data_IF_868776626676
#
_entry.id   IF_868776626676
#
_cell.length_a   1.000
_cell.length_b   1.000
_cell.length_c   1.000
_cell.angle_alpha   90.00
_cell.angle_beta   90.00
_cell.angle_gamma   90.00
#
_symmetry.space_group_name_H-M   'P 1'
#
loop_
_entity.id
_entity.type
_entity.pdbx_description
1 polymer ?
#
# COMPACT_ATOMS: atom_id res chain seq x y z
N UNK A 1 3.15 -23.16 45.11
CA UNK A 1 1.98 -22.00 44.80
C UNK A 1 3.32 -20.61 44.53
N UNK A 2 3.85 -20.19 45.18
CA UNK A 2 4.68 -18.93 45.05
C UNK A 2 5.56 -19.28 44.16
N UNK A 3 5.85 -20.44 43.60
CA UNK A 3 7.19 -20.71 42.67
C UNK A 3 6.87 -20.44 41.06
N UNK A 4 5.51 -21.07 41.06
CA UNK A 4 4.64 -21.15 39.95
C UNK A 4 3.89 -19.44 39.87
N UNK A 5 3.54 -19.03 40.94
CA UNK A 5 3.65 -17.96 40.46
C UNK A 5 4.43 -16.91 40.10
N UNK A 6 5.61 -16.62 40.39
CA UNK A 6 7.02 -16.34 39.86
C UNK A 6 7.35 -16.61 38.59
N UNK A 7 7.19 -17.73 37.80
CA UNK A 7 7.34 -18.14 36.70
C UNK A 7 6.34 -17.25 35.83
N UNK A 8 4.99 -17.44 36.21
CA UNK A 8 4.02 -16.86 35.53
C UNK A 8 4.08 -14.93 34.90
N UNK A 9 4.16 -15.02 36.19
CA UNK A 9 4.30 -13.16 36.07
C UNK A 9 5.98 -13.37 35.50
N UNK A 10 7.39 -13.93 35.20
CA UNK A 10 8.41 -13.17 34.16
C UNK A 10 7.62 -14.00 32.86
N UNK A 11 6.98 -15.12 32.79
CA UNK A 11 6.22 -15.32 31.13
C UNK A 11 5.42 -13.85 30.67
N UNK A 12 4.42 -13.60 31.58
CA UNK A 12 3.85 -12.47 31.08
C UNK A 12 4.62 -11.17 31.18
N UNK A 13 5.75 -10.93 31.48
CA UNK A 13 6.79 -9.64 31.55
C UNK A 13 7.83 -9.84 30.28
N UNK A 14 7.76 -11.07 30.44
CA UNK A 14 8.46 -11.30 29.05
C UNK A 14 7.96 -11.41 27.72
N UNK A 15 6.47 -11.37 27.70
CA UNK A 15 5.05 -11.60 26.42
C UNK A 15 5.36 -9.91 25.72
N UNK A 16 5.18 -8.57 27.95
CA UNK A 16 4.91 -7.12 27.00
C UNK A 16 6.24 -6.45 26.52
N UNK A 17 7.50 -7.20 26.24
CA UNK A 17 8.47 -7.08 25.86
C UNK A 17 8.59 -6.83 24.17
N UNK A 18 7.80 -7.64 23.90
CA UNK A 18 7.72 -7.48 22.35
C UNK A 18 6.86 -6.59 22.29
N UNK A 19 7.30 -5.30 21.59
CA UNK A 19 6.82 -4.18 21.45
C UNK A 19 5.89 -4.76 19.63
N UNK A 20 4.47 -3.98 20.10
CA UNK A 20 3.95 -3.95 18.55
C UNK A 20 4.77 -3.31 17.46
N UNK A 21 4.75 -4.15 16.64
CA UNK A 21 5.60 -3.55 15.52
C UNK A 21 4.59 -2.21 15.01
N UNK A 22 4.87 -1.12 15.41
CA UNK A 22 4.01 0.07 14.85
C UNK A 22 4.29 0.00 13.05
N UNK A 23 3.22 -0.24 12.26
CA UNK A 23 3.26 -0.64 11.11
C UNK A 23 2.89 0.97 10.25
N UNK A 24 4.04 1.35 10.26
CA UNK A 24 4.18 3.46 9.74
C UNK A 24 4.14 2.64 7.25
N UNK A 25 3.43 3.38 6.69
CA UNK A 25 3.87 3.79 5.42
C UNK A 25 5.29 4.13 5.90
N UNK A 26 6.27 3.40 4.88
CA UNK A 26 7.39 4.35 4.42
C UNK A 26 7.47 6.05 4.45
N UNK A 27 6.30 6.40 4.01
CA UNK A 27 6.08 7.92 3.66
C UNK A 27 4.70 8.43 4.58
N UNK A 28 4.67 9.54 5.28
CA UNK A 28 3.74 10.26 5.64
C UNK A 28 3.15 11.45 5.13
N UNK A 29 2.18 11.83 5.32
CA UNK A 29 1.33 13.03 5.11
C UNK A 29 2.00 14.24 5.81
N UNK A 30 2.53 15.08 4.58
CA UNK A 30 3.24 16.42 4.42
C UNK A 30 4.73 15.96 4.25
N UNK A 31 5.69 15.17 3.87
CA UNK A 31 6.25 14.70 3.40
C UNK A 31 6.36 15.01 2.21
N UNK A 32 7.92 15.41 1.65
CA UNK A 32 8.10 15.87 0.45
C UNK A 32 8.84 14.52 -0.52
N UNK A 33 8.33 14.06 -1.41
CA UNK A 33 8.86 12.46 -2.31
C UNK A 33 9.29 13.00 -3.86
N UNK A 34 9.88 12.39 -4.49
CA UNK A 34 10.28 12.77 -5.34
C UNK A 34 10.31 10.77 -6.57
N UNK A 35 9.43 11.32 -7.29
CA UNK A 35 9.24 10.32 -7.85
C UNK A 35 10.14 10.11 -9.61
N UNK A 36 11.11 9.27 -9.41
CA UNK A 36 11.54 8.69 -10.85
C UNK A 36 11.58 7.47 -11.42
N UNK A 37 12.20 7.17 -12.62
CA UNK A 37 11.27 6.08 -13.45
C UNK A 37 12.06 4.86 -12.56
N UNK A 38 11.01 4.11 -12.41
CA UNK A 38 11.70 2.69 -12.27
C UNK A 38 12.34 1.58 -13.05
N UNK A 39 11.60 0.58 -12.62
CA UNK A 39 12.00 -0.56 -14.18
C UNK A 39 10.78 -0.45 -14.81
N UNK A 40 10.55 -1.19 -15.99
CA UNK A 40 9.91 -0.51 -16.98
C UNK A 40 9.91 0.09 -17.65
N UNK A 41 8.63 0.88 -17.96
CA UNK A 41 8.79 2.09 -18.55
C UNK A 41 7.30 2.53 -20.24
N UNK A 42 7.30 1.15 -20.35
CA UNK A 42 6.32 1.45 -21.79
C UNK A 42 5.08 2.07 -21.58
N UNK A 43 4.47 2.47 -22.59
CA UNK A 43 3.72 3.78 -22.44
C UNK A 43 3.29 4.66 -21.55
N UNK A 44 4.39 5.32 -21.26
CA UNK A 44 4.57 6.53 -20.02
C UNK A 44 4.37 5.80 -18.55
N UNK A 45 4.22 4.55 -18.42
CA UNK A 45 4.10 3.52 -17.31
C UNK A 45 4.96 2.92 -16.49
N UNK A 46 5.02 1.89 -16.17
CA UNK A 46 5.87 0.82 -15.81
C UNK A 46 6.16 1.30 -13.63
N UNK A 47 7.21 1.13 -13.70
CA UNK A 47 7.18 0.91 -11.67
C UNK A 47 8.08 2.45 -11.58
N UNK A 48 7.61 3.68 -10.52
CA UNK A 48 8.37 4.43 -10.32
C UNK A 48 9.17 4.06 -8.82
N UNK A 49 10.23 4.47 -8.72
CA UNK A 49 11.27 4.63 -7.53
C UNK A 49 10.52 6.07 -6.37
N UNK A 50 10.27 5.67 -5.59
CA UNK A 50 10.09 6.71 -4.26
C UNK A 50 11.12 6.82 -3.33
N UNK A 51 11.72 8.36 -3.78
CA UNK A 51 12.91 8.86 -2.92
C UNK A 51 12.08 9.73 -1.87
N UNK A 52 12.32 10.10 -0.77
CA UNK A 52 12.10 10.99 0.04
C UNK A 52 13.51 12.13 0.20
N UNK A 53 12.56 13.40 -0.10
CA UNK A 53 13.63 14.87 -0.33
C UNK A 53 14.06 15.05 1.25
N UNK A 54 15.72 14.99 0.95
CA UNK A 54 16.62 15.10 1.88
C UNK A 54 16.82 13.91 2.65
N UNK A 55 16.74 12.90 2.27
CA UNK A 55 17.15 11.68 2.62
C UNK A 55 18.52 11.22 1.39
N UNK A 56 19.07 10.34 2.17
CA UNK A 56 20.28 9.63 1.37
C UNK A 56 20.39 8.54 1.48
N UNK A 57 19.36 7.88 2.23
CA UNK A 57 18.82 6.03 2.06
C UNK A 57 18.86 6.03 0.54
N UNK A 58 18.55 6.59 -0.12
CA UNK A 58 18.04 6.30 -1.95
C UNK A 58 16.59 5.98 -1.99
N UNK A 59 16.47 4.93 -2.73
CA UNK A 59 15.00 4.63 -3.24
C UNK A 59 14.02 3.46 -1.67
N UNK A 60 12.76 4.03 -1.12
CA UNK A 60 12.27 3.75 -0.35
C UNK A 60 11.09 2.51 -0.83
N UNK A 61 10.83 2.44 -1.85
CA UNK A 61 9.74 1.25 -2.37
C UNK A 61 9.45 1.92 -4.44
N UNK A 62 8.67 1.16 -4.65
CA UNK A 62 8.26 1.32 -5.76
C UNK A 62 6.52 1.25 -5.84
N UNK A 63 6.12 2.23 -6.33
CA UNK A 63 4.82 2.64 -6.83
C UNK A 63 4.49 2.25 -8.52
N UNK A 64 3.46 2.57 -8.45
CA UNK A 64 2.66 2.72 -10.08
C UNK A 64 1.93 3.71 -10.29
N UNK A 65 1.21 3.98 -11.07
CA UNK A 65 0.34 5.38 -11.23
C UNK A 65 -1.06 4.86 -11.06
N UNK A 66 -1.84 5.44 -10.78
CA UNK A 66 -3.25 4.87 -10.71
C UNK A 66 -4.08 5.91 -11.87
N UNK A 67 -3.96 7.06 -11.57
CA UNK A 67 -4.81 7.58 -12.69
C UNK A 67 -3.86 7.54 -14.48
N UNK A 68 -4.84 7.81 -15.28
CA UNK A 68 -3.51 8.45 -16.90
C UNK A 68 -4.40 9.72 -17.55
N UNK A 69 -5.32 10.46 -16.82
CA UNK A 69 -5.51 12.00 -17.14
C UNK A 69 -4.86 13.11 -16.31
N UNK A 70 -4.24 12.88 -15.06
CA UNK A 70 -3.29 12.92 -14.54
C UNK A 70 -1.53 12.84 -14.46
N UNK A 71 -1.13 13.76 -14.68
CA UNK A 71 0.14 14.20 -14.81
C UNK A 71 1.10 14.22 -13.51
N UNK A 72 2.30 13.86 -13.45
CA UNK A 72 3.78 14.39 -12.72
C UNK A 72 5.05 14.71 -13.35
N UNK A 73 5.45 15.30 -13.23
CA UNK A 73 7.07 15.33 -13.69
C UNK A 73 7.94 14.48 -13.04
N UNK A 74 8.47 13.41 -13.68
CA UNK A 74 9.67 12.57 -12.69
C UNK A 74 11.05 13.96 -12.66
N UNK A 75 11.58 13.24 -11.08
CA UNK A 75 12.45 14.14 -10.53
C UNK A 75 11.95 15.75 -9.90
N UNK A 76 10.89 15.72 -9.62
CA UNK A 76 10.55 17.04 -9.51
C UNK A 76 9.30 16.43 -7.78
N UNK A 77 10.24 17.05 -7.16
CA UNK A 77 9.44 17.26 -5.81
C UNK A 77 8.00 17.08 -5.72
N UNK A 78 7.05 16.61 -5.05
CA UNK A 78 6.08 16.77 -4.31
C UNK A 78 5.50 16.44 -3.19
N UNK A 79 4.48 16.80 -3.09
CA UNK A 79 3.67 16.45 -1.29
C UNK A 79 2.70 15.47 -1.61
N UNK A 80 3.34 14.87 -0.35
CA UNK A 80 1.84 13.71 -0.17
C UNK A 80 0.89 14.32 1.00
N UNK A 81 -0.04 14.78 -0.10
CA UNK A 81 -1.25 15.43 0.81
C UNK A 81 -2.06 14.70 1.47
N UNK A 82 -2.53 13.33 0.86
CA UNK A 82 -3.12 12.23 1.63
C UNK A 82 -2.61 10.74 1.38
N UNK A 83 -3.23 9.80 2.13
CA UNK A 83 -2.82 8.65 2.42
C UNK A 83 -4.49 8.21 2.43
N UNK A 84 -4.86 7.44 1.21
CA UNK A 84 -6.55 6.68 1.66
C UNK A 84 -7.17 6.03 1.08
N UNK A 85 -8.37 4.92 0.92
CA UNK A 85 -8.77 4.15 -0.25
C UNK A 85 -8.89 4.70 -1.04
N UNK A 86 -8.51 5.89 -1.85
CA UNK A 86 -9.33 7.15 -2.94
C UNK A 86 -8.49 7.84 -3.09
N UNK A 87 -8.21 8.14 -4.91
CA UNK A 87 -7.84 8.83 -5.46
C UNK A 87 -8.86 10.25 -5.47
N UNK A 88 -8.32 11.53 -5.17
CA UNK A 88 -8.82 12.50 -4.81
C UNK A 88 -9.76 13.26 -5.98
N UNK A 89 -9.26 12.90 -7.29
CA UNK A 89 -9.92 13.78 -8.39
C UNK A 89 -10.75 13.01 -9.03
N UNK A 90 -10.41 11.60 -9.06
CA UNK A 90 -10.97 10.11 -10.24
C UNK A 90 -9.27 10.32 -11.27
N UNK A 91 -9.74 9.66 -11.93
CA UNK A 91 -9.47 9.48 -13.07
C UNK A 91 -10.22 9.64 -14.57
N UNK A 92 -10.03 9.12 -15.51
CA UNK A 92 -10.76 9.15 -16.68
C UNK A 92 -12.27 8.26 -16.24
N UNK A 93 -12.48 7.49 -15.43
CA UNK A 93 -12.97 7.05 -14.58
C UNK A 93 -13.75 6.84 -13.28
N UNK A 94 -14.58 6.34 -12.99
CA UNK A 94 -14.56 6.98 -11.35
C UNK A 94 -15.53 7.86 -10.64
N UNK A 95 -15.55 8.35 -9.35
CA UNK A 95 -16.28 8.89 -9.08
C UNK A 95 -15.06 10.41 -8.13
N UNK A 96 -15.34 11.59 -7.63
CA UNK A 96 -14.46 12.15 -6.90
C UNK A 96 -14.71 12.41 -5.58
N UNK A 97 -14.15 11.63 -4.79
CA UNK A 97 -13.03 10.65 -4.84
C UNK A 97 -13.32 9.43 -5.46
N UNK A 98 -12.25 8.77 -6.13
CA UNK A 98 -12.51 7.57 -6.49
C UNK A 98 -11.75 6.32 -6.06
N UNK A 99 -12.31 5.23 -5.55
CA UNK A 99 -11.84 4.44 -4.11
C UNK A 99 -11.50 3.57 -5.30
N UNK A 100 -10.07 2.82 -4.84
CA UNK A 100 -9.49 1.89 -5.41
C UNK A 100 -10.25 0.74 -5.60
N UNK A 101 -10.10 -0.03 -6.34
CA UNK A 101 -10.53 -1.43 -6.80
C UNK A 101 -9.93 -2.49 -5.87
N UNK A 102 -10.00 -3.52 -5.22
CA UNK A 102 -9.84 -4.43 -4.06
C UNK A 102 -8.73 -4.90 -5.21
N UNK A 103 -9.03 -5.27 -6.47
CA UNK A 103 -8.30 -6.22 -7.29
C UNK A 103 -7.22 -5.17 -7.54
N UNK A 104 -6.92 -4.23 -7.61
CA UNK A 104 -5.64 -3.11 -8.19
C UNK A 104 -4.63 -3.48 -6.76
N UNK A 105 -5.46 -3.37 -5.47
CA UNK A 105 -4.91 -3.32 -4.26
C UNK A 105 -4.34 -4.84 -4.21
N UNK A 106 -4.85 -5.46 -4.44
CA UNK A 106 -4.38 -7.25 -4.22
C UNK A 106 -3.15 -6.95 -5.01
N UNK A 107 -3.15 -6.63 -6.70
CA UNK A 107 -1.85 -6.52 -7.45
C UNK A 107 -0.88 -6.19 -6.32
N UNK A 108 -0.88 -5.29 -6.05
CA UNK A 108 0.17 -3.85 -5.82
C UNK A 108 0.62 -4.67 -4.55
N UNK A 109 -0.36 -5.07 -3.35
CA UNK A 109 0.05 -6.08 -2.43
C UNK A 109 1.27 -7.16 -3.34
N UNK A 110 0.96 -8.11 -3.93
CA UNK A 110 1.87 -8.84 -4.24
C UNK A 110 3.00 -8.65 -5.05
N UNK A 111 3.13 -7.31 -5.55
CA UNK A 111 4.22 -6.59 -5.95
C UNK A 111 4.88 -6.24 -4.95
N UNK A 112 4.40 -5.12 -4.47
CA UNK A 112 5.29 -4.91 -2.64
C UNK A 112 6.02 -5.69 -2.11
N UNK A 113 5.24 -6.97 -2.02
CA UNK A 113 5.93 -8.21 -0.94
C UNK A 113 6.37 -9.85 -2.10
N UNK A 114 6.99 -9.10 -3.09
CA UNK A 114 7.56 -10.10 -3.47
C UNK A 114 7.21 -10.75 -4.80
N UNK A 115 5.76 -11.33 -4.60
CA UNK A 115 5.06 -12.03 -4.61
C UNK A 115 4.74 -12.46 -6.88
N UNK A 116 4.65 -11.19 -6.76
CA UNK A 116 4.99 -10.86 -8.35
C UNK A 116 6.54 -10.69 -8.66
N UNK A 117 7.22 -10.63 -9.67
CA UNK A 117 8.71 -10.94 -9.87
C UNK A 117 9.21 -9.39 -10.62
N UNK A 118 10.10 -8.74 -9.81
CA UNK A 118 10.25 -7.31 -9.94
C UNK A 118 10.96 -7.29 -11.22
N UNK A 119 10.30 -7.54 -12.20
CA UNK A 119 10.79 -7.83 -13.45
C UNK A 119 10.18 -6.34 -15.05
N UNK A 120 10.88 -6.09 -15.59
CA UNK A 120 10.49 -4.80 -16.49
C UNK A 120 9.42 -5.11 -17.43
N UNK A 121 8.90 -6.18 -17.71
CA UNK A 121 7.76 -6.81 -18.42
C UNK A 121 6.62 -6.86 -17.43
N UNK A 122 6.95 -7.66 -15.94
CA UNK A 122 5.80 -7.73 -14.97
C UNK A 122 5.66 -6.16 -14.61
N UNK A 123 6.17 -4.95 -14.69
CA UNK A 123 6.18 -3.91 -14.18
C UNK A 123 5.22 -3.14 -15.39
N UNK A 124 5.12 -3.13 -16.51
CA UNK A 124 4.44 -3.22 -17.54
C UNK A 124 3.26 -3.42 -18.05
N UNK A 125 3.44 -4.55 -17.15
CA UNK A 125 2.28 -5.81 -17.51
C UNK A 125 1.00 -5.13 -16.46
N UNK A 126 1.83 -5.22 -15.34
CA UNK A 126 1.34 -4.52 -14.07
C UNK A 126 0.41 -3.40 -14.09
N UNK A 127 1.00 -2.35 -14.97
CA UNK A 127 0.51 -1.05 -14.46
C UNK A 127 -0.70 -1.22 -16.30
N UNK A 128 -0.79 -1.72 -16.83
CA UNK A 128 -1.81 -2.15 -17.65
C UNK A 128 -2.86 -2.23 -17.15
N UNK A 129 -2.53 -3.49 -16.45
CA UNK A 129 -3.63 -4.32 -15.43
C UNK A 129 -4.49 -3.18 -14.33
N UNK A 130 -3.71 -2.06 -14.01
CA UNK A 130 -4.01 -1.24 -12.77
C UNK A 130 -5.21 -0.26 -13.66
N UNK A 131 -4.68 -0.08 -14.84
CA UNK A 131 -5.55 1.13 -15.45
C UNK A 131 -6.51 0.33 -16.30
N UNK A 132 -6.29 -0.96 -16.69
CA UNK A 132 -8.14 -1.61 -17.11
C UNK A 132 -8.94 -1.88 -15.78
N UNK A 133 -8.16 -2.51 -14.47
CA UNK A 133 -9.18 -2.62 -13.72
C UNK A 133 -9.98 -0.85 -12.93
N UNK A 134 -9.22 -0.17 -12.86
CA UNK A 134 -9.64 1.37 -12.63
C UNK A 134 -9.92 2.32 -13.74
N UNK A 135 -10.18 1.58 -14.90
CA UNK A 135 -11.27 2.42 -15.51
C UNK A 135 -10.57 3.32 -16.60
N UNK A 136 -9.11 3.26 -16.44
CA UNK A 136 -8.25 4.29 -16.87
C UNK A 136 -7.95 4.24 -18.22
N UNK A 137 -8.53 3.26 -19.34
CA UNK A 137 -8.17 2.76 -20.78
C UNK A 137 -9.49 3.47 -21.56
N UNK A 138 -10.21 3.89 -21.07
CA UNK A 138 -11.17 4.50 -21.51
C UNK A 138 -11.54 5.64 -22.60
N UNK A 139 -10.25 6.60 -22.23
CA UNK A 139 -10.09 7.20 -23.19
C UNK A 139 -8.93 7.23 -24.56
N UNK A 140 -8.52 6.78 -23.88
CA UNK A 140 -6.53 6.25 -24.74
C UNK A 140 -6.33 5.13 -24.69
N UNK A 141 -7.18 4.40 -25.17
CA UNK A 141 -7.26 2.68 -25.20
C UNK A 141 -5.60 2.08 -25.80
N UNK A 142 -5.19 1.31 -24.86
CA UNK A 142 -3.78 0.89 -25.30
C UNK A 142 -4.26 -0.93 -25.01
N UNK A 143 -3.58 -1.13 -26.35
CA UNK A 143 -3.96 -2.55 -26.05
C UNK A 143 -3.70 -3.57 -25.09
N UNK A 144 -4.37 -4.51 -24.09
CA UNK A 144 -3.98 -5.20 -22.91
C UNK A 144 -2.78 -6.55 -23.61
N UNK A 145 -2.15 -6.70 -22.95
CA UNK A 145 -0.97 -7.51 -23.17
C UNK A 145 -1.67 -8.73 -22.59
N UNK A 146 -0.84 -10.19 -22.86
CA UNK A 146 -1.25 -11.39 -22.51
C UNK A 146 -0.86 -11.43 -20.60
N UNK A 147 0.38 -11.01 -20.65
CA UNK A 147 0.62 -10.46 -18.92
C UNK A 147 -0.49 -9.92 -18.56
N UNK A 148 -0.54 -8.49 -19.05
CA UNK A 148 -1.65 -7.81 -18.07
C UNK A 148 -2.74 -8.36 -17.88
N UNK A 149 -3.77 -9.30 -19.17
CA UNK A 149 -4.57 -10.43 -19.03
C UNK A 149 -4.65 -11.05 -17.90
N UNK A 150 -3.66 -11.97 -17.77
CA UNK A 150 -2.98 -12.66 -16.84
C UNK A 150 -3.17 -12.37 -15.34
N UNK A 151 -2.85 -10.90 -15.55
CA UNK A 151 -2.82 -10.19 -13.81
C UNK A 151 -4.24 -10.07 -13.19
N UNK A 152 -5.03 -9.37 -14.37
CA UNK A 152 -6.10 -9.24 -14.14
C UNK A 152 -7.60 -10.05 -14.21
N UNK A 153 -6.87 -11.66 -14.35
CA UNK A 153 -7.53 -12.19 -14.59
C UNK A 153 -7.53 -13.32 -12.93
N UNK A 154 -5.80 -13.06 -12.14
CA UNK A 154 -5.87 -13.84 -11.31
C UNK A 154 -6.26 -12.71 -9.96
N UNK A 155 -6.62 -11.08 -10.05
CA UNK A 155 -7.52 -10.26 -9.32
C UNK A 155 -8.87 -10.52 -9.25
N UNK A 156 -9.17 -11.40 -10.57
CA UNK A 156 -10.61 -12.00 -10.62
C UNK A 156 -11.72 -11.86 -8.95
N UNK A 157 -11.21 -12.58 -8.22
CA UNK A 157 -12.23 -12.56 -6.93
C UNK A 157 -10.90 -11.77 -5.78
N UNK A 158 -10.66 -11.09 -6.04
CA UNK A 158 -9.86 -10.49 -4.72
C UNK A 158 -10.73 -9.53 -4.00
N UNK A 159 -10.80 -10.15 -3.01
CA UNK A 159 -11.39 -8.93 -1.89
C UNK A 159 -11.06 -8.57 -0.63
N UNK A 160 -11.25 -7.41 -0.11
CA UNK A 160 -10.99 -7.22 1.26
C UNK A 160 -10.07 -5.79 1.31
N UNK A 161 -9.09 -5.77 2.16
CA UNK A 161 -8.48 -4.76 2.15
C UNK A 161 -6.90 -5.63 2.11
N UNK A 162 -5.96 -5.02 1.58
CA UNK A 162 -4.56 -5.68 1.50
C UNK A 162 -3.48 -4.70 1.74
N UNK A 163 -3.77 -4.37 3.02
CA UNK A 163 -2.82 -3.01 3.50
C UNK A 163 -2.95 -2.29 2.47
N UNK A 164 -3.49 -1.83 0.83
CA UNK A 164 -2.80 -0.88 0.28
C UNK A 164 -3.39 0.29 -0.10
N UNK A 165 -2.94 1.68 -0.21
CA UNK A 165 -3.47 2.73 -0.53
C UNK A 165 -3.32 3.53 -1.17
N UNK A 166 -3.91 4.51 -1.46
CA UNK A 166 -3.65 5.72 -2.96
C UNK A 166 -2.64 7.12 -2.03
N UNK A 167 -1.79 6.75 -2.11
CA UNK A 167 -0.95 8.11 -1.79
C UNK A 167 -1.38 9.54 -3.16
N UNK A 168 -2.26 10.65 -2.46
CA UNK A 168 -2.61 11.29 -3.60
C UNK A 168 -1.42 12.79 -3.86
N UNK A 169 -0.76 13.01 -4.56
CA UNK A 169 0.25 13.64 -4.48
C UNK A 169 -0.07 15.41 -5.06
N UNK A 170 0.94 16.22 -4.47
CA UNK A 170 0.05 17.73 -4.57
C UNK A 170 1.36 18.63 -5.14
N UNK A 171 1.52 19.58 -6.16
CA UNK A 171 3.04 20.39 -6.34
C UNK A 171 3.15 21.23 -5.51
N UNK A 172 2.11 21.23 -4.73
CA UNK A 172 2.47 22.42 -3.82
C UNK A 172 1.36 22.88 -2.48
N UNK A 173 2.02 23.24 -1.62
CA UNK A 173 1.67 23.71 -0.11
C UNK A 173 1.15 25.15 0.15
N UNK A 174 0.80 25.37 0.22
CA UNK A 174 0.35 27.04 1.33
C UNK A 174 -0.43 26.48 2.23
N UNK A 175 0.09 27.34 3.68
CA UNK A 175 -0.65 27.43 4.91
C UNK A 175 -1.81 27.83 5.15
N UNK A 176 -2.30 28.37 4.21
CA UNK A 176 -3.56 28.97 4.24
C UNK A 176 -4.71 28.45 3.13
N UNK A 177 -4.28 27.67 2.46
CA UNK A 177 -5.24 26.98 0.90
C UNK A 177 -4.70 25.40 1.17
N UNK A 178 -3.76 24.70 2.23
CA UNK A 178 -3.59 23.64 2.09
C UNK A 178 -2.91 23.33 0.85
N UNK A 179 -2.71 21.90 0.53
CA UNK A 179 -2.46 21.08 -0.89
C UNK A 179 -2.61 22.04 -2.04
N UNK A 180 -2.27 22.31 -3.41
CA UNK A 180 -2.92 22.30 -4.20
C UNK A 180 -2.40 21.61 -5.57
N UNK A 181 -2.48 22.12 -6.63
CA UNK A 181 -2.08 21.36 -8.44
C UNK A 181 -1.72 20.33 -7.88
N UNK A 182 -2.66 19.46 -8.02
CA UNK A 182 -3.07 17.64 -7.61
C UNK A 182 -1.92 17.55 -9.05
N UNK A 183 -1.46 16.29 -8.83
CA UNK A 183 -0.42 15.32 -9.49
C UNK A 183 -0.98 14.18 -9.35
N UNK A 184 -0.84 12.96 -10.39
CA UNK A 184 -0.97 11.79 -10.62
C UNK A 184 -1.20 11.18 -9.08
N UNK A 185 -2.19 10.18 -8.45
CA UNK A 185 -1.88 9.55 -7.52
C UNK A 185 -1.17 8.26 -7.75
N UNK A 186 -0.73 8.00 -6.66
CA UNK A 186 0.36 6.67 -6.44
C UNK A 186 0.06 5.82 -5.48
N UNK A 187 0.28 4.20 -5.64
CA UNK A 187 0.10 3.33 -4.71
C UNK A 187 0.96 3.19 -3.62
N UNK A 188 0.64 2.91 -2.53
CA UNK A 188 1.75 2.66 -1.24
C UNK A 188 1.46 1.74 -0.87
N UNK A 189 1.96 1.18 -0.10
CA UNK A 189 1.76 -0.58 0.64
C UNK A 189 2.18 -0.66 1.90
N UNK A 190 1.37 -0.15 3.50
CA UNK A 190 1.79 -0.41 4.69
C UNK A 190 2.06 -2.38 4.80
N UNK A 191 3.39 -2.77 5.72
CA UNK A 191 3.59 -3.49 5.47
C UNK A 191 3.12 -3.94 7.22
N UNK A 192 1.77 -3.86 7.36
CA UNK A 192 1.46 -4.22 8.54
C UNK A 192 1.35 -6.14 8.43
N UNK A 193 2.15 -6.04 9.29
CA UNK A 193 2.74 -7.65 9.86
C UNK A 193 1.29 -8.56 10.72
N UNK A 194 0.76 -9.02 9.72
CA UNK A 194 -0.13 -9.81 10.23
C UNK A 194 0.57 -11.36 10.29
N UNK A 195 0.94 -11.76 11.84
CA UNK A 195 0.27 -12.20 12.91
C UNK A 195 0.21 -12.05 14.38
N UNK A 196 1.22 -10.88 14.82
CA UNK A 196 0.98 -10.70 16.36
C UNK A 196 -0.57 -10.66 17.06
N UNK A 197 -1.25 -10.06 16.58
CA UNK A 197 -3.20 -9.62 16.97
C UNK A 197 -3.30 -10.86 16.78
N UNK A 198 -3.47 -11.96 15.88
CA UNK A 198 -3.72 -13.53 15.50
C UNK A 198 -3.23 -14.04 16.62
N UNK A 199 -1.58 -14.06 16.59
CA UNK A 199 -1.53 -14.68 17.98
C UNK A 199 -1.87 -14.06 19.23
N UNK A 200 -2.17 -13.36 19.96
CA UNK A 200 -2.86 -12.52 20.70
C UNK A 200 -3.87 -12.86 20.93
N UNK A 201 -4.44 -13.15 19.86
CA UNK A 201 -6.20 -13.19 19.75
C UNK A 201 -6.28 -15.19 20.07
N UNK A 202 -5.89 -15.62 19.59
CA UNK A 202 -5.45 -17.06 19.82
C UNK A 202 -4.98 -17.53 21.03
N UNK A 203 -4.34 -16.96 21.67
CA UNK A 203 -3.77 -16.79 23.43
C UNK A 203 -4.25 -16.50 24.06
N UNK A 204 -5.33 -15.42 23.79
CA UNK A 204 -6.29 -14.75 24.96
C UNK A 204 -7.49 -15.51 24.65
N UNK A 205 -7.88 -16.40 23.63
CA UNK A 205 -8.35 -17.72 23.60
C UNK A 205 -8.52 -18.11 24.69
N UNK A 206 -7.27 -19.09 24.31
CA UNK A 206 -6.70 -20.58 25.17
C UNK A 206 -6.68 -19.93 26.95
N UNK A 207 -6.74 -18.80 27.01
CA UNK A 207 -5.91 -18.07 28.85
C UNK A 207 -7.44 -18.03 28.98
N UNK A 208 -8.55 -17.58 28.18
CA UNK A 208 -10.18 -17.72 29.17
C UNK A 208 -10.91 -19.16 28.88
N UNK A 209 -10.38 -19.77 28.03
CA UNK A 209 -10.90 -21.63 28.50
C UNK A 209 -9.65 -22.04 29.59
N UNK A 210 -8.58 -21.79 29.95
CA UNK A 210 -8.10 -22.60 31.14
C UNK A 210 -8.39 -21.81 32.66
N UNK A 211 -8.53 -20.19 32.27
CA UNK A 211 -9.20 -19.41 34.12
C UNK A 211 -10.98 -20.43 33.68
N UNK A 212 -11.38 -20.71 32.85
CA UNK A 212 -13.03 -21.06 32.94
C UNK A 212 -13.05 -22.93 33.55
N UNK A 213 -12.03 -23.45 33.38
CA UNK A 213 -11.74 -25.05 33.72
C UNK A 213 -11.79 -24.68 35.05
N UNK A 214 -11.03 -23.69 35.79
CA UNK A 214 -10.48 -23.73 37.39
C UNK A 214 -11.33 -22.85 38.23
N UNK A 215 -12.63 -22.62 37.96
CA UNK A 215 -13.68 -21.93 38.59
C UNK A 215 -14.85 -23.26 38.66
N UNK A 216 -14.76 -23.77 37.86
CA UNK A 216 -15.58 -25.17 38.02
C UNK A 216 -15.35 -26.08 39.24
N UNK A 217 -13.71 -26.18 39.60
CA UNK A 217 -13.60 -26.68 40.72
C UNK A 217 -13.53 -26.20 42.01
#
# INVERSE_FOLDING_TARGET
>A
MKKLLVGFVMVAMGLLLISPVASAYPVSVGDRIILTQGIGGANNGGSFNVDLVGDSTGVLFNTFCLERNEYFNPGVAMYVGSITGSASNGGYSGGNPDPISSATAYLYYRWATGLIANTAANANDLQLAIWSLEGEMAQYPIMLTAGANAFISSAATAQGFYGVQVMNLYGSYDPTRGYYNPKQSQLVYNAVPEPATMLLFGLGLLGLVGVGRKLKQ
#
